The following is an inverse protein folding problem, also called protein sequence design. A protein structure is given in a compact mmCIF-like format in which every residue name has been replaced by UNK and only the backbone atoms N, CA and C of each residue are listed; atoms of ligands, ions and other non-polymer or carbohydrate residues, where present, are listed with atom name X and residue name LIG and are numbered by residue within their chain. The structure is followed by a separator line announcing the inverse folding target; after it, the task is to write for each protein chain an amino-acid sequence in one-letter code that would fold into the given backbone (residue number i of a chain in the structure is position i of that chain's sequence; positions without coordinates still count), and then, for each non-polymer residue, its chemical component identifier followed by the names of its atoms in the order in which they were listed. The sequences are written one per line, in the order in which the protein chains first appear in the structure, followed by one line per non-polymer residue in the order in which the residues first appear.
data_IF_546348348474
#
_entry.id   IF_546348348474
#
_cell.length_a   1.000
_cell.length_b   1.000
_cell.length_c   1.000
_cell.angle_alpha   90.00
_cell.angle_beta   90.00
_cell.angle_gamma   90.00
#
_symmetry.space_group_name_H-M   'P 1'
#
loop_
_entity.id
_entity.type
_entity.pdbx_description
1 polymer ?
#
# COMPACT_ATOMS: atom_id res chain seq x y z
N UNK A 1 -16.71 -14.37 -19.55
CA UNK A 1 -15.16 -14.18 -19.93
C UNK A 1 -14.85 -13.02 -21.29
N UNK A 2 -16.15 -13.60 -22.12
CA UNK A 2 -16.56 -12.66 -23.45
C UNK A 2 -16.15 -11.07 -23.29
N UNK A 3 -17.30 -10.66 -22.05
CA UNK A 3 -17.65 -9.32 -21.84
C UNK A 3 -16.68 -8.40 -21.23
N UNK A 4 -15.14 -8.96 -20.53
CA UNK A 4 -14.66 -8.42 -19.72
C UNK A 4 -13.43 -7.54 -20.86
N UNK A 5 -13.40 -8.81 -21.98
CA UNK A 5 -12.68 -7.73 -23.19
C UNK A 5 -13.19 -6.78 -23.74
N UNK A 6 -14.89 -7.01 -24.30
CA UNK A 6 -15.18 -5.90 -24.37
C UNK A 6 -15.27 -4.44 -24.01
N UNK A 7 -15.23 -4.72 -22.60
CA UNK A 7 -15.31 -3.22 -21.83
C UNK A 7 -13.76 -3.37 -22.14
N UNK A 8 -12.85 -3.54 -21.87
CA UNK A 8 -11.25 -3.36 -21.84
C UNK A 8 -11.43 -2.57 -23.06
N UNK A 9 -11.50 -2.86 -24.75
CA UNK A 9 -11.68 -2.68 -26.14
C UNK A 9 -12.25 -1.30 -26.00
N UNK A 10 -13.43 -0.66 -25.08
CA UNK A 10 -14.01 0.52 -24.96
C UNK A 10 -13.37 1.72 -24.35
N UNK A 11 -12.34 0.78 -23.19
CA UNK A 11 -11.96 2.37 -22.47
C UNK A 11 -10.69 2.26 -23.24
N UNK A 12 -10.02 1.50 -24.12
CA UNK A 12 -8.90 1.83 -24.69
C UNK A 12 -9.28 2.63 -26.24
N UNK A 13 -10.25 2.97 -26.61
CA UNK A 13 -11.32 3.38 -27.71
C UNK A 13 -11.32 5.01 -27.07
N UNK A 14 -12.08 4.94 -26.05
CA UNK A 14 -11.95 6.41 -25.50
C UNK A 14 -10.33 6.75 -24.83
N UNK A 15 -9.41 6.06 -24.39
CA UNK A 15 -8.12 6.59 -24.37
C UNK A 15 -7.42 7.28 -25.35
N UNK A 16 -7.37 6.49 -27.14
CA UNK A 16 -6.51 6.83 -27.77
C UNK A 16 -6.95 8.06 -28.23
N UNK A 17 -8.29 8.46 -28.16
CA UNK A 17 -9.12 9.82 -28.87
C UNK A 17 -8.06 11.17 -27.86
N UNK A 18 -7.72 10.62 -26.99
CA UNK A 18 -6.98 11.95 -26.16
C UNK A 18 -7.73 12.67 -25.28
N UNK A 19 -9.14 12.58 -25.08
CA UNK A 19 -10.03 13.65 -24.41
C UNK A 19 -10.49 12.69 -23.07
N UNK A 20 -10.14 11.60 -23.10
CA UNK A 20 -10.33 10.85 -21.91
C UNK A 20 -9.25 10.01 -20.99
N UNK A 21 -9.06 10.23 -19.82
CA UNK A 21 -8.22 9.45 -18.95
C UNK A 21 -8.89 8.32 -18.50
N UNK A 22 -9.33 7.23 -18.65
CA UNK A 22 -10.00 5.86 -18.35
C UNK A 22 -9.03 5.14 -17.26
N UNK A 23 -9.53 5.22 -15.87
CA UNK A 23 -9.20 4.88 -14.78
C UNK A 23 -9.43 3.54 -14.78
N UNK A 24 -8.58 2.88 -14.42
CA UNK A 24 -8.41 0.94 -14.36
C UNK A 24 -8.32 0.70 -12.59
N UNK A 25 -9.30 -0.10 -12.27
CA UNK A 25 -9.48 -0.33 -10.82
C UNK A 25 -7.84 -0.91 -10.37
N UNK A 26 -7.46 -0.49 -9.34
CA UNK A 26 -6.18 -0.45 -8.62
C UNK A 26 -6.43 -1.99 -7.61
N UNK A 27 -5.64 -2.61 -8.23
CA UNK A 27 -5.36 -3.98 -8.05
C UNK A 27 -4.29 -3.98 -7.04
N UNK A 28 -4.51 -4.84 -5.99
CA UNK A 28 -3.31 -5.52 -5.29
C UNK A 28 -1.98 -6.17 -6.43
N UNK A 29 -1.19 -5.67 -6.31
CA UNK A 29 -0.24 -6.03 -7.13
C UNK A 29 1.14 -6.77 -6.27
N UNK A 30 1.69 -8.10 -6.03
CA UNK A 30 2.84 -8.69 -4.93
C UNK A 30 4.14 -8.24 -5.98
N UNK A 31 4.08 -8.52 -7.54
CA UNK A 31 4.75 -8.24 -8.42
C UNK A 31 4.41 -6.37 -9.16
N UNK A 32 5.60 -5.21 -9.13
CA UNK A 32 5.51 -4.12 -9.68
C UNK A 32 6.01 -3.88 -10.64
N UNK A 33 7.10 -4.33 -10.69
CA UNK A 33 8.29 -4.42 -12.18
C UNK A 33 8.59 -5.84 -12.15
N UNK A 34 9.27 -6.32 -13.16
CA UNK A 34 9.94 -7.85 -13.65
C UNK A 34 11.67 -7.25 -12.88
N UNK A 35 11.83 -8.28 -11.93
CA UNK A 35 13.59 -8.21 -11.76
C UNK A 35 14.76 -8.16 -12.77
N UNK A 36 15.23 -7.13 -13.10
CA UNK A 36 16.19 -6.93 -14.21
C UNK A 36 17.47 -7.48 -13.48
N UNK A 37 17.87 -7.85 -12.79
CA UNK A 37 19.09 -8.32 -12.46
C UNK A 37 19.77 -7.45 -11.57
N UNK A 38 19.66 -6.10 -11.18
CA UNK A 38 19.80 -4.93 -10.33
C UNK A 38 20.11 -5.40 -8.69
N UNK A 39 21.01 -4.55 -7.82
CA UNK A 39 21.20 -4.84 -6.95
C UNK A 39 19.60 -4.74 -5.68
N UNK A 40 19.28 -5.20 -4.89
CA UNK A 40 18.04 -4.80 -4.19
C UNK A 40 18.21 -5.01 -2.76
N UNK A 41 17.60 -4.38 -2.06
CA UNK A 41 17.42 -4.93 -0.60
C UNK A 41 16.07 -4.65 -0.39
N UNK A 42 15.56 -4.95 0.52
CA UNK A 42 14.46 -5.19 1.77
C UNK A 42 14.52 -3.82 2.68
N UNK A 43 12.98 -2.90 2.09
CA UNK A 43 12.31 -1.86 2.97
C UNK A 43 11.03 -2.74 3.58
N UNK A 44 10.65 -1.77 4.61
CA UNK A 44 9.20 -2.25 4.95
C UNK A 44 8.45 0.13 5.11
N UNK A 45 7.05 -0.37 4.77
CA UNK A 45 6.59 0.50 4.82
C UNK A 45 6.08 0.69 6.70
N UNK A 46 5.75 0.87 7.46
CA UNK A 46 5.16 1.15 8.60
C UNK A 46 4.29 2.28 8.70
N UNK A 47 3.37 2.26 9.02
CA UNK A 47 2.32 2.90 10.08
C UNK A 47 1.81 2.39 11.71
N UNK A 48 1.54 3.46 12.23
CA UNK A 48 1.50 3.04 13.61
C UNK A 48 0.31 4.08 14.32
N UNK A 49 -0.34 3.43 14.60
CA UNK A 49 -1.62 4.65 15.74
C UNK A 49 -1.74 4.24 17.09
N UNK A 50 -1.69 5.26 17.99
CA UNK A 50 -1.52 5.59 19.06
C UNK A 50 -1.91 6.13 20.31
N UNK A 51 -1.92 6.15 21.25
CA UNK A 51 -3.07 6.78 22.26
C UNK A 51 -2.41 8.33 22.09
N UNK A 52 -2.00 8.87 21.54
CA UNK A 52 -1.84 10.13 21.41
C UNK A 52 -0.28 10.84 20.78
N UNK A 53 0.06 12.19 20.75
CA UNK A 53 0.96 12.31 19.99
C UNK A 53 2.34 12.59 20.70
N UNK A 54 2.33 12.36 22.15
CA UNK A 54 3.56 12.62 22.98
C UNK A 54 4.50 11.31 22.64
N UNK A 55 5.40 10.74 21.80
CA UNK A 55 6.15 9.61 21.80
C UNK A 55 6.80 9.02 22.86
N UNK A 56 6.82 9.96 24.08
CA UNK A 56 7.93 9.69 25.45
C UNK A 56 6.52 9.18 26.36
N UNK A 57 5.27 9.32 26.30
CA UNK A 57 4.40 8.84 26.86
C UNK A 57 2.94 7.89 25.94
N UNK A 58 2.63 8.38 25.19
CA UNK A 58 1.54 7.30 24.18
C UNK A 58 1.62 6.11 23.72
N UNK A 59 0.61 5.26 23.84
CA UNK A 59 1.34 3.91 23.57
C UNK A 59 0.84 3.62 21.94
N UNK A 60 2.02 2.54 21.50
CA UNK A 60 1.25 2.54 19.80
C UNK A 60 -0.19 1.12 20.19
N UNK A 61 -0.65 1.49 19.64
CA UNK A 61 -2.05 0.38 19.87
C UNK A 61 -2.13 -0.29 18.50
N UNK A 62 -1.79 0.34 17.48
CA UNK A 62 -1.64 -0.39 15.94
C UNK A 62 -0.50 -0.73 15.26
N UNK A 63 -0.01 -1.83 14.68
CA UNK A 63 1.02 -1.78 13.97
C UNK A 63 0.83 -1.78 12.35
N UNK A 64 1.04 -1.56 11.59
CA UNK A 64 0.35 -1.87 9.92
C UNK A 64 1.95 -1.66 9.25
N UNK A 65 2.34 -2.83 8.77
CA UNK A 65 3.52 -3.13 7.93
C UNK A 65 3.62 -3.70 6.63
N UNK A 66 3.99 -3.20 5.64
CA UNK A 66 4.13 -3.73 4.21
C UNK A 66 5.65 -4.35 3.65
N UNK A 67 5.95 -5.09 3.92
CA UNK A 67 7.43 -4.94 3.29
C UNK A 67 7.22 -5.06 1.81
N UNK A 68 8.41 -4.58 1.11
CA UNK A 68 8.83 -4.22 -0.18
C UNK A 68 10.22 -4.66 -0.26
N UNK A 69 10.41 -4.99 -1.63
CA UNK A 69 11.74 -5.32 -2.62
C UNK A 69 11.85 -4.06 -3.52
N UNK A 70 13.31 -3.29 -3.32
CA UNK A 70 13.62 -2.15 -4.11
C UNK A 70 15.04 -2.04 -4.42
N UNK A 71 14.96 -1.63 -5.96
CA UNK A 71 16.70 -1.48 -6.26
C UNK A 71 17.43 -0.34 -5.57
N UNK A 72 18.64 0.05 -6.02
CA UNK A 72 19.49 0.89 -5.22
C UNK A 72 19.24 2.36 -6.18
N UNK A 73 18.18 2.22 -7.17
CA UNK A 73 17.66 3.36 -7.89
C UNK A 73 16.31 4.44 -7.19
N UNK A 74 15.86 2.96 -6.21
CA UNK A 74 14.33 3.63 -5.53
C UNK A 74 13.57 2.96 -6.60
N UNK A 75 13.35 2.04 -7.34
CA UNK A 75 12.48 1.61 -7.87
C UNK A 75 11.76 0.01 -7.27
N UNK A 76 10.49 0.17 -7.13
CA UNK A 76 9.73 -0.98 -6.28
C UNK A 76 9.74 -1.94 -7.35
N UNK A 77 10.20 -3.54 -6.95
CA UNK A 77 9.92 -4.75 -7.61
C UNK A 77 8.76 -5.57 -7.12
N UNK A 78 9.06 -5.91 -5.40
CA UNK A 78 7.80 -6.41 -4.94
C UNK A 78 7.04 -5.82 -3.98
N UNK A 79 6.10 -5.98 -3.52
CA UNK A 79 5.45 -5.67 -2.22
C UNK A 79 5.11 -7.59 -1.78
N UNK A 80 5.53 -7.63 -0.40
CA UNK A 80 5.14 -8.86 0.29
C UNK A 80 4.12 -8.37 1.20
N UNK A 81 3.88 -9.93 1.69
CA UNK A 81 2.36 -9.96 2.57
C UNK A 81 2.59 -8.88 3.67
N UNK A 82 1.15 -8.21 3.49
CA UNK A 82 1.31 -7.40 4.63
C UNK A 82 0.83 -7.78 6.04
N UNK A 83 1.84 -7.09 7.14
CA UNK A 83 1.56 -7.28 8.77
C UNK A 83 0.69 -6.37 9.28
N UNK A 84 -0.68 -6.84 10.13
CA UNK A 84 -1.27 -5.57 10.78
C UNK A 84 -1.43 -6.45 12.20
N UNK A 85 -1.09 -6.04 13.55
CA UNK A 85 -1.42 -6.00 14.57
C UNK A 85 -2.13 -5.18 15.69
N UNK A 86 -2.97 -5.25 16.24
CA UNK A 86 -3.18 -4.79 17.41
C UNK A 86 -2.67 -4.72 18.69
N UNK A 87 -2.34 -3.58 19.64
CA UNK A 87 -1.67 -3.82 21.19
C UNK A 87 -2.59 -3.47 21.80
N UNK A 88 -3.00 -4.18 23.41
CA UNK A 88 -3.91 -3.68 24.40
C UNK A 88 -2.62 -2.40 24.58
N UNK A 89 -3.30 -0.98 25.44
CA UNK A 89 -2.51 -0.08 26.11
C UNK A 89 -2.91 -0.59 27.19
N UNK A 90 -1.78 0.12 28.27
CA UNK A 90 -2.02 0.13 29.83
C UNK A 90 -3.10 1.01 30.47
N UNK A 91 -3.39 2.45 29.64
CA UNK A 91 -4.34 2.90 30.02
C UNK A 91 -5.40 2.97 29.16
N UNK A 92 -6.97 3.70 29.30
CA UNK A 92 -7.61 3.97 28.31
C UNK A 92 -7.30 4.58 27.37
N UNK A 93 -7.60 4.36 25.89
CA UNK A 93 -7.86 5.12 25.30
C UNK A 93 -8.24 6.67 25.50
N UNK A 94 -7.83 7.56 25.18
CA UNK A 94 -8.56 8.99 25.29
C UNK A 94 -9.70 9.22 24.32
N UNK A 95 -11.03 9.58 24.72
CA UNK A 95 -11.99 9.77 23.82
C UNK A 95 -11.63 10.35 22.59
N UNK A 96 -10.95 11.02 22.28
CA UNK A 96 -10.45 11.80 21.07
C UNK A 96 -9.89 11.17 19.92
N UNK A 97 -8.96 9.73 20.47
CA UNK A 97 -8.27 8.79 19.85
C UNK A 97 -9.41 7.58 19.58
N UNK A 98 -10.35 7.38 20.11
CA UNK A 98 -11.48 6.08 19.37
C UNK A 98 -12.66 6.90 18.69
N UNK A 99 -12.50 8.08 18.00
CA UNK A 99 -13.59 8.55 16.78
C UNK A 99 -13.64 7.89 15.74
#
# INVERSE_FOLDING_TARGET
MQEMGDHEKMAVALEVTGQYRVLRKLLHRQNLAPHDGSKTRLGIFIDVETTGLDPTKDEIIELAMVPFVYGLDGRIFEVQAAFQGLRQPANPIPAEITK
#
